data_IF_385993107969
#
_entry.id   IF_385993107969
#
_cell.length_a   1.000
_cell.length_b   1.000
_cell.length_c   1.000
_cell.angle_alpha   90.00
_cell.angle_beta   90.00
_cell.angle_gamma   90.00
#
_symmetry.space_group_name_H-M   'P 1'
#
loop_
_entity.id
_entity.type
_entity.pdbx_description
1 polymer ?
#
# COMPACT_ATOMS: atom_id res chain seq x y z
N UNK A 1 10.18 -5.71 -23.33
CA UNK A 1 11.70 -5.91 -22.65
C UNK A 1 12.49 -4.25 -22.33
N UNK A 2 12.98 -4.41 -21.26
CA UNK A 2 13.64 -3.25 -20.35
C UNK A 2 15.18 -3.35 -20.72
N UNK A 3 15.52 -4.61 -20.67
CA UNK A 3 17.11 -4.83 -20.95
C UNK A 3 17.64 -6.36 -21.23
N UNK A 4 18.73 -6.85 -21.71
CA UNK A 4 19.20 -7.96 -22.00
C UNK A 4 20.77 -8.13 -21.70
N UNK A 5 20.70 -8.99 -20.92
CA UNK A 5 22.14 -9.28 -20.42
C UNK A 5 22.81 -10.34 -21.63
N UNK A 6 23.67 -9.98 -22.42
CA UNK A 6 24.21 -11.07 -23.09
C UNK A 6 25.24 -12.27 -22.74
N UNK A 7 25.59 -11.87 -21.52
CA UNK A 7 26.75 -12.72 -20.81
C UNK A 7 25.84 -13.76 -19.76
N UNK A 8 24.53 -13.22 -19.31
CA UNK A 8 24.33 -14.26 -18.65
C UNK A 8 22.77 -14.70 -19.42
N UNK A 9 22.56 -14.32 -20.61
CA UNK A 9 21.19 -14.61 -21.28
C UNK A 9 20.09 -13.96 -20.68
N UNK A 10 19.98 -12.89 -19.83
CA UNK A 10 18.58 -12.45 -18.94
C UNK A 10 18.24 -11.34 -19.50
N UNK A 11 16.93 -11.34 -19.68
CA UNK A 11 16.02 -10.61 -20.02
C UNK A 11 15.56 -9.84 -19.11
N UNK A 12 15.77 -8.42 -19.21
CA UNK A 12 14.85 -7.85 -17.87
C UNK A 12 13.54 -6.92 -18.72
N UNK A 13 12.52 -7.59 -18.15
CA UNK A 13 10.84 -7.54 -18.39
C UNK A 13 10.48 -6.16 -17.78
N UNK A 14 10.05 -5.32 -18.09
CA UNK A 14 8.98 -4.22 -17.84
C UNK A 14 7.12 -4.36 -18.66
N UNK A 15 6.52 -3.46 -18.37
CA UNK A 15 5.19 -3.50 -18.66
C UNK A 15 5.84 -2.43 -20.17
N UNK A 16 5.12 -2.74 -21.09
CA UNK A 16 4.86 -2.20 -22.39
C UNK A 16 4.09 -0.46 -22.14
N UNK A 17 3.20 -0.09 -20.97
CA UNK A 17 2.47 0.75 -20.89
C UNK A 17 1.63 1.02 -19.54
N UNK A 18 1.04 1.77 -19.29
CA UNK A 18 0.41 1.98 -17.87
C UNK A 18 -0.26 1.17 -18.32
N UNK A 19 -1.85 0.75 -19.11
CA UNK A 19 -2.87 0.13 -19.21
C UNK A 19 -2.43 -1.54 -19.19
N UNK A 20 -0.90 -2.20 -19.69
CA UNK A 20 -1.35 -3.24 -19.66
C UNK A 20 -0.87 -3.80 -18.04
N UNK A 21 0.18 -2.67 -17.58
CA UNK A 21 0.61 -3.05 -16.25
C UNK A 21 -0.94 -2.71 -15.34
N UNK A 22 -2.03 -1.88 -15.36
CA UNK A 22 -2.88 -1.92 -14.81
C UNK A 22 -3.59 -2.99 -14.73
N UNK A 23 -4.04 -3.55 -16.01
CA UNK A 23 -4.91 -5.19 -16.09
C UNK A 23 -4.39 -6.46 -15.24
N UNK A 24 -3.35 -6.07 -15.52
CA UNK A 24 -2.31 -7.27 -14.99
C UNK A 24 -2.40 -7.41 -13.46
N UNK A 25 -2.10 -6.22 -12.81
CA UNK A 25 -2.33 -6.01 -11.90
C UNK A 25 -3.95 -5.93 -11.03
N UNK A 26 -4.71 -5.84 -11.92
CA UNK A 26 -6.14 -5.63 -11.69
C UNK A 26 -6.61 -7.41 -11.61
N UNK A 27 -5.97 -7.82 -12.47
CA UNK A 27 -6.24 -9.54 -12.95
C UNK A 27 -5.86 -10.26 -12.16
N UNK A 28 -4.85 -9.99 -11.12
CA UNK A 28 -3.69 -10.60 -9.89
C UNK A 28 -4.89 -10.43 -8.42
N UNK A 29 -5.51 -9.23 -8.37
CA UNK A 29 -6.07 -9.13 -7.20
C UNK A 29 -7.38 -9.83 -6.75
N UNK A 30 -8.08 -10.10 -7.95
CA UNK A 30 -8.90 -11.26 -7.13
C UNK A 30 -8.32 -12.71 -7.00
N UNK A 31 -7.27 -12.95 -7.03
CA UNK A 31 -6.51 -14.58 -6.88
C UNK A 31 -6.21 -14.42 -5.43
N UNK A 32 -6.15 -13.13 -4.64
CA UNK A 32 -5.81 -12.96 -3.63
C UNK A 32 -6.92 -12.50 -2.69
N UNK A 33 -7.54 -11.80 -2.57
CA UNK A 33 -9.25 -10.98 -2.15
C UNK A 33 -10.68 -12.11 -2.62
N UNK A 34 -10.47 -12.58 -3.81
CA UNK A 34 -11.64 -13.20 -3.92
C UNK A 34 -13.06 -12.15 -4.76
N UNK A 35 -12.56 -10.98 -4.54
CA UNK A 35 -13.48 -9.94 -4.65
C UNK A 35 -13.71 -9.61 -6.42
N UNK A 36 -14.74 -9.09 -6.65
CA UNK A 36 -14.39 -9.04 -8.28
C UNK A 36 -13.58 -7.72 -8.49
N UNK A 37 -12.94 -7.52 -10.00
CA UNK A 37 -12.11 -6.42 -10.41
C UNK A 37 -12.62 -5.01 -9.56
N UNK A 38 -14.22 -5.27 -10.08
CA UNK A 38 -15.19 -3.84 -9.95
C UNK A 38 -14.75 -3.27 -8.61
N UNK A 39 -14.97 -4.41 -7.45
CA UNK A 39 -15.21 -3.75 -5.98
C UNK A 39 -13.44 -3.59 -5.70
N UNK A 40 -12.74 -3.77 -6.20
CA UNK A 40 -11.75 -3.52 -6.30
C UNK A 40 -10.97 -1.87 -6.02
N UNK A 41 -11.54 -2.01 -7.24
CA UNK A 41 -11.64 -0.57 -7.75
C UNK A 41 -12.25 0.87 -7.35
N UNK A 42 -12.99 0.26 -6.86
CA UNK A 42 -14.07 1.07 -5.52
C UNK A 42 -13.35 1.43 -4.62
N UNK A 43 -12.90 0.02 -3.87
CA UNK A 43 -12.19 0.41 -2.67
C UNK A 43 -11.06 1.29 -2.99
N UNK A 44 -10.26 1.31 -3.48
CA UNK A 44 -9.01 2.04 -4.12
C UNK A 44 -9.00 3.44 -4.48
N UNK A 45 -10.49 3.65 -5.53
CA UNK A 45 -10.74 5.10 -5.94
C UNK A 45 -11.25 5.88 -5.02
N UNK A 46 -11.66 5.17 -3.57
CA UNK A 46 -12.61 6.00 -2.66
C UNK A 46 -11.26 6.23 -1.50
N UNK A 47 -10.95 5.46 -1.28
CA UNK A 47 -9.48 5.35 -0.42
C UNK A 47 -9.04 6.94 -0.64
N UNK A 48 -8.52 6.79 -2.18
CA UNK A 48 -7.94 8.41 -2.72
C UNK A 48 -8.61 9.31 -2.82
N UNK A 49 -9.91 9.05 -2.88
CA UNK A 49 -11.01 10.54 -2.60
C UNK A 49 -10.03 11.01 -1.16
N UNK A 50 -10.83 9.95 0.16
CA UNK A 50 -10.32 10.68 1.02
C UNK A 50 -8.96 10.74 1.24
N UNK A 51 -8.05 10.17 1.15
CA UNK A 51 -7.18 10.77 1.33
C UNK A 51 -6.78 12.10 0.70
N UNK A 52 -7.12 12.38 -1.02
CA UNK A 52 -6.92 14.08 -0.99
C UNK A 52 -8.04 14.89 -0.36
N UNK A 53 -8.95 14.78 0.44
CA UNK A 53 -9.93 15.73 1.07
C UNK A 53 -8.95 15.52 2.83
N UNK A 54 -7.86 14.57 2.94
CA UNK A 54 -7.18 14.65 4.58
C UNK A 54 -8.46 14.12 5.07
N UNK A 55 -9.63 13.17 4.93
CA UNK A 55 -9.93 12.13 5.72
C UNK A 55 -9.41 10.89 6.09
N UNK A 56 -8.51 10.78 7.14
CA UNK A 56 -7.71 9.58 6.88
C UNK A 56 -8.20 8.60 8.14
N UNK A 57 -9.25 9.08 8.93
CA UNK A 57 -10.08 8.10 9.35
C UNK A 57 -10.40 7.25 8.93
N UNK A 58 -12.10 7.70 8.01
CA UNK A 58 -12.77 7.22 6.89
C UNK A 58 -11.85 6.58 5.65
N UNK A 59 -10.49 7.55 5.64
CA UNK A 59 -10.00 6.11 5.11
C UNK A 59 -9.21 4.67 5.43
N UNK A 60 -9.12 4.39 6.41
CA UNK A 60 -8.62 3.74 7.06
C UNK A 60 -9.61 2.93 7.73
N UNK A 61 -10.69 2.93 8.14
CA UNK A 61 -11.88 2.81 7.90
C UNK A 61 -12.35 1.88 6.71
N UNK A 62 -12.19 2.95 5.64
CA UNK A 62 -12.46 2.00 4.68
C UNK A 62 -11.66 0.86 4.15
N UNK A 63 -10.51 1.29 4.25
CA UNK A 63 -9.26 -0.11 3.93
C UNK A 63 -9.55 -1.36 5.31
N UNK A 64 -10.10 -1.04 6.03
CA UNK A 64 -10.78 -2.15 7.67
C UNK A 64 -11.76 -3.02 7.00
N UNK A 65 -12.60 -1.80 6.21
CA UNK A 65 -13.78 -2.88 5.75
C UNK A 65 -13.40 -3.99 4.10
N UNK A 66 -12.57 -3.11 3.56
CA UNK A 66 -11.87 -3.77 1.80
C UNK A 66 -10.96 -5.29 2.99
N UNK A 67 -10.69 -5.33 3.91
CA UNK A 67 -9.75 -6.82 4.43
C UNK A 67 -10.95 -7.43 5.19
N UNK A 68 -12.34 -6.78 5.93
CA UNK A 68 -12.96 -7.47 6.43
C UNK A 68 -13.78 -8.11 5.67
N UNK A 69 -13.83 -7.64 3.84
CA UNK A 69 -14.26 -8.39 2.99
C UNK A 69 -13.96 -9.53 2.25
N UNK A 70 -12.48 -9.88 2.48
CA UNK A 70 -12.11 -10.87 2.08
C UNK A 70 -12.37 -11.87 3.07
N UNK A 71 -12.63 -13.31 1.81
CA UNK A 71 -13.58 -14.51 2.22
C UNK A 71 -12.17 -15.09 3.20
N UNK A 72 -12.50 -15.84 4.41
CA UNK A 72 -11.78 -16.44 5.33
C UNK A 72 -11.55 -18.06 4.89
N UNK A 73 -12.14 -18.69 3.65
CA UNK A 73 -11.50 -19.83 2.69
C UNK A 73 -10.09 -19.88 2.29
N UNK A 74 -9.42 -18.62 2.21
CA UNK A 74 -8.44 -18.15 1.78
C UNK A 74 -7.36 -18.15 2.88
N UNK A 75 -8.01 -19.31 4.18
CA UNK A 75 -6.75 -18.87 5.20
C UNK A 75 -5.36 -19.33 5.42
N UNK A 76 -4.15 -18.87 4.24
CA UNK A 76 -2.59 -19.15 4.80
C UNK A 76 -2.34 -17.99 5.88
N UNK A 77 -2.62 -18.31 6.65
CA UNK A 77 -2.27 -17.29 8.30
C UNK A 77 -0.90 -16.87 7.95
N UNK A 78 -0.39 -16.88 7.01
CA UNK A 78 1.10 -15.90 6.91
C UNK A 78 1.17 -14.34 6.76
N UNK A 79 1.84 -14.05 7.49
CA UNK A 79 2.23 -12.14 7.53
C UNK A 79 2.17 -12.23 6.29
N UNK A 80 3.12 -13.06 5.29
CA UNK A 80 3.08 -12.57 3.82
C UNK A 80 2.07 -12.26 3.19
N UNK A 81 0.90 -12.93 3.33
CA UNK A 81 -0.34 -12.87 2.63
C UNK A 81 -0.85 -11.58 2.71
N UNK A 82 -1.28 -11.16 3.84
CA UNK A 82 -1.42 -9.72 4.21
C UNK A 82 -0.49 -8.41 3.24
N UNK A 83 1.16 -8.43 3.51
CA UNK A 83 2.02 -7.81 2.96
C UNK A 83 1.59 -8.12 1.66
N UNK A 84 1.29 -9.28 0.93
CA UNK A 84 1.30 -9.24 -0.37
C UNK A 84 -0.03 -8.35 -0.66
N UNK A 85 -1.22 -8.44 -0.12
CA UNK A 85 -2.58 -8.06 -0.29
C UNK A 85 -2.02 -6.00 -0.46
N UNK A 86 -1.68 -6.22 0.66
CA UNK A 86 -0.95 -4.32 0.98
C UNK A 86 -0.41 -3.96 -0.53
N UNK A 87 0.50 -4.68 -0.67
CA UNK A 87 1.24 -4.15 -1.69
C UNK A 87 0.53 -4.03 -3.00
N UNK A 88 -0.17 -5.41 -3.34
CA UNK A 88 -1.22 -5.04 -4.34
C UNK A 88 -2.05 -3.55 -4.48
N UNK A 89 -2.72 -3.35 -3.20
CA UNK A 89 -3.88 -2.48 -3.16
C UNK A 89 -3.28 -0.79 -3.28
N UNK A 90 -1.66 -0.98 -2.70
CA UNK A 90 -1.20 0.24 -3.52
C UNK A 90 -0.52 0.54 -4.32
N UNK A 91 -0.49 -0.61 -5.06
CA UNK A 91 0.40 -1.36 -6.90
C UNK A 91 -0.89 -0.62 -7.44
N UNK A 92 -2.05 -0.69 -7.43
CA UNK A 92 -3.31 -0.64 -7.96
C UNK A 92 -3.59 0.98 -7.89
N UNK A 93 -3.36 1.23 -6.37
CA UNK A 93 -3.35 3.20 -6.62
C UNK A 93 -2.71 3.80 -7.25
N UNK A 94 -1.37 3.09 -7.84
CA UNK A 94 0.04 4.04 -8.67
C UNK A 94 -0.95 3.79 -10.06
N UNK A 95 -1.82 3.41 -10.08
CA UNK A 95 -2.36 3.91 -11.57
C UNK A 95 -2.98 5.01 -11.60
N UNK A 96 -3.57 5.88 -10.23
CA UNK A 96 -4.41 7.02 -10.33
C UNK A 96 -3.52 8.26 -10.06
N UNK A 97 -2.38 8.11 -9.02
CA UNK A 97 -1.63 8.85 -7.92
C UNK A 97 -0.26 8.34 -8.12
N UNK A 98 0.66 9.32 -7.66
CA UNK A 98 1.82 8.80 -7.59
C UNK A 98 2.15 8.26 -5.84
N UNK A 99 2.61 6.42 -6.12
CA UNK A 99 2.47 5.76 -4.71
C UNK A 99 3.94 4.82 -5.08
N UNK A 100 5.12 5.03 -4.40
CA UNK A 100 6.27 4.33 -4.09
C UNK A 100 5.25 3.15 -2.84
N UNK A 101 5.79 2.04 -3.59
CA UNK A 101 6.16 1.15 -2.62
C UNK A 101 7.16 0.02 -2.74
N UNK A 102 7.37 -0.22 -1.31
CA UNK A 102 8.31 -1.00 -1.12
C UNK A 102 8.38 -2.30 -0.25
N UNK A 103 9.40 -3.56 -0.62
CA UNK A 103 9.25 -4.37 0.14
C UNK A 103 10.34 -4.85 0.43
N UNK A 104 10.88 -3.85 0.38
CA UNK A 104 12.48 -3.88 0.74
C UNK A 104 12.72 -3.24 2.89
N UNK A 105 13.74 -3.67 3.17
CA UNK A 105 14.44 -3.54 4.24
C UNK A 105 14.98 -2.34 4.37
N UNK A 106 14.53 -1.46 4.69
CA UNK A 106 14.62 0.04 5.13
C UNK A 106 14.30 1.18 4.54
N UNK A 107 12.79 0.47 4.01
CA UNK A 107 11.92 1.94 3.21
C UNK A 107 10.67 1.64 3.97
N UNK A 108 9.39 2.39 3.92
CA UNK A 108 8.05 2.81 4.83
C UNK A 108 7.46 1.93 3.57
N UNK A 109 6.50 0.97 3.88
CA UNK A 109 5.87 0.27 3.16
C UNK A 109 5.09 0.79 1.95
N UNK A 110 4.84 2.26 2.22
CA UNK A 110 3.82 3.01 1.09
C UNK A 110 4.21 4.39 1.93
N UNK A 111 4.18 5.07 0.33
CA UNK A 111 4.09 6.37 0.23
C UNK A 111 3.29 7.26 -0.65
N UNK A 112 2.64 8.06 -0.27
CA UNK A 112 1.50 8.29 -1.51
C UNK A 112 1.67 9.86 -1.73
N UNK A 113 2.09 10.11 -2.75
CA UNK A 113 2.10 11.23 -3.16
C UNK A 113 1.35 12.27 -3.73
N UNK A 114 0.42 13.30 -3.26
CA UNK A 114 -0.82 14.08 -3.52
C UNK A 114 0.41 15.40 -4.25
N UNK A 115 -0.63 16.42 -4.24
CA UNK A 115 -0.22 17.70 -4.52
C UNK A 115 0.22 18.44 -4.11
N UNK A 116 -0.29 18.62 -2.73
CA UNK A 116 -0.05 19.58 -1.77
C UNK A 116 0.63 18.63 0.13
N UNK A 117 0.24 17.13 -0.29
CA UNK A 117 1.01 16.37 1.03
C UNK A 117 1.35 14.75 0.63
N UNK A 118 2.35 14.48 1.02
CA UNK A 118 2.74 13.39 1.56
C UNK A 118 2.42 12.37 2.87
N UNK A 119 2.10 11.04 2.32
CA UNK A 119 1.62 10.40 3.20
C UNK A 119 2.27 8.95 3.22
N UNK A 120 3.01 9.00 4.18
CA UNK A 120 4.21 7.84 4.50
C UNK A 120 3.58 6.75 5.60
N UNK A 121 3.17 5.47 5.36
CA UNK A 121 2.29 4.61 5.67
C UNK A 121 3.82 3.48 6.06
N UNK A 122 3.31 2.89 7.17
CA UNK A 122 4.59 2.01 7.98
C UNK A 122 3.11 0.89 8.49
N UNK A 123 3.06 -0.33 8.46
CA UNK A 123 2.21 -1.31 8.87
C UNK A 123 3.02 -2.15 9.62
N UNK A 124 2.39 -2.76 10.56
CA UNK A 124 2.58 -3.78 11.57
C UNK A 124 1.31 -4.70 11.84
N UNK A 125 1.96 -5.84 11.78
CA UNK A 125 1.18 -7.12 11.98
C UNK A 125 1.55 -7.41 13.23
N UNK A 126 0.13 -7.58 14.25
CA UNK A 126 0.38 -7.93 15.02
C UNK A 126 1.27 -7.05 16.18
N UNK A 127 1.49 -5.58 15.70
CA UNK A 127 2.39 -4.85 16.71
C UNK A 127 1.39 -3.21 16.87
N UNK A 128 1.55 -2.57 17.08
CA UNK A 128 1.15 -1.03 17.72
C UNK A 128 1.07 -0.05 16.67
N UNK A 129 0.33 0.65 16.34
CA UNK A 129 1.18 2.34 15.70
C UNK A 129 1.84 2.83 15.64
N UNK A 130 1.94 2.68 17.17
CA UNK A 130 3.23 3.94 18.19
C UNK A 130 4.37 2.86 17.25
N UNK A 131 4.80 2.01 17.36
CA UNK A 131 5.71 0.86 16.42
C UNK A 131 6.47 1.02 15.48
N UNK A 132 5.11 1.81 14.40
CA UNK A 132 5.35 1.85 12.80
C UNK A 132 5.50 3.36 12.75
N UNK A 133 4.93 4.37 13.54
CA UNK A 133 5.57 5.99 13.63
C UNK A 133 6.77 5.70 13.80
N UNK A 134 7.45 5.23 15.17
CA UNK A 134 8.75 5.38 15.51
C UNK A 134 9.68 4.32 14.49
N UNK A 135 9.26 3.15 13.87
CA UNK A 135 9.59 3.05 12.53
C UNK A 135 10.22 4.22 11.67
N UNK A 136 9.11 4.69 11.33
CA UNK A 136 9.06 5.85 10.49
C UNK A 136 10.02 6.83 10.55
N UNK A 137 9.97 7.13 12.20
CA UNK A 137 11.22 8.13 12.76
C UNK A 137 12.57 8.04 12.48
N UNK A 138 12.36 6.99 13.46
CA UNK A 138 13.96 6.05 13.50
C UNK A 138 15.18 5.74 12.59
N UNK A 139 14.05 5.39 10.89
CA UNK A 139 14.76 5.12 10.15
C UNK A 139 14.63 6.37 8.86
N UNK A 140 13.94 7.13 8.84
CA UNK A 140 14.07 8.58 8.17
C UNK A 140 13.15 8.36 6.99
N UNK A 141 12.21 7.80 7.22
CA UNK A 141 11.88 7.80 5.74
C UNK A 141 10.83 8.73 5.31
N UNK A 142 10.39 9.39 6.21
CA UNK A 142 10.02 11.12 5.53
C UNK A 142 11.30 12.03 5.30
N UNK A 143 12.44 11.80 5.79
CA UNK A 143 13.46 13.10 5.07
C UNK A 143 13.75 12.92 3.59
N UNK A 144 13.55 12.31 3.16
CA UNK A 144 13.88 12.43 1.66
C UNK A 144 12.99 13.63 0.73
N UNK A 145 11.45 13.81 1.48
CA UNK A 145 10.72 14.76 1.74
C UNK A 145 10.28 15.99 1.87
N UNK A 146 10.90 16.24 3.06
CA UNK A 146 11.25 17.17 3.69
C UNK A 146 11.42 18.92 3.15
N UNK A 147 12.58 18.41 2.07
CA UNK A 147 12.82 19.71 1.63
C UNK A 147 11.67 20.12 0.69
N UNK A 148 10.54 19.36 0.75
CA UNK A 148 9.87 20.17 -0.20
C UNK A 148 8.89 21.16 0.27
N UNK A 149 7.57 21.71 -0.03
CA UNK A 149 6.63 22.44 0.60
C UNK A 149 5.24 21.59 0.80
N UNK A 150 5.31 20.62 0.54
CA UNK A 150 4.14 19.55 1.00
C UNK A 150 3.75 19.21 2.24
N UNK A 151 2.89 19.04 3.09
CA UNK A 151 2.55 18.59 4.30
C UNK A 151 2.91 16.93 4.30
N UNK A 152 3.81 16.56 5.27
CA UNK A 152 3.96 15.26 5.68
C UNK A 152 3.35 14.86 6.78
N UNK A 153 2.66 13.74 6.27
CA UNK A 153 1.98 13.17 7.40
C UNK A 153 2.35 11.26 7.91
N UNK A 154 2.82 11.43 8.68
CA UNK A 154 3.05 9.97 8.96
C UNK A 154 1.95 9.13 9.72
N UNK A 155 1.60 7.65 8.84
CA UNK A 155 0.69 6.76 9.18
C UNK A 155 1.25 5.74 9.69
N UNK A 156 1.27 5.33 10.92
CA UNK A 156 1.05 3.75 11.40
C UNK A 156 0.00 2.99 11.58
N UNK A 157 0.25 1.90 11.38
CA UNK A 157 -1.29 1.12 11.46
C UNK A 157 -0.49 -0.34 12.02
N UNK A 158 -1.63 -0.67 12.40
CA UNK A 158 -1.43 -1.85 13.24
C UNK A 158 -2.84 -2.96 12.54
N UNK A 159 -2.10 -4.21 11.55
CA UNK A 159 -2.98 -5.10 11.21
C UNK A 159 -2.97 -6.53 11.95
N UNK A 160 -4.03 -6.93 13.20
CA UNK A 160 -4.61 -7.74 13.55
C UNK A 160 -5.05 -8.92 12.75
N UNK A 161 -3.86 -9.81 12.58
CA UNK A 161 -3.98 -11.09 12.47
C UNK A 161 -5.31 -12.08 12.86
N UNK A 162 -5.48 -11.97 14.23
CA UNK A 162 -6.46 -13.24 14.64
C UNK A 162 -7.94 -12.36 13.84
N UNK A 163 -8.34 -11.07 13.82
CA UNK A 163 -9.28 -10.02 13.19
C UNK A 163 -9.29 -10.22 11.58
N UNK A 164 -8.46 -10.74 11.34
CA UNK A 164 -7.82 -10.33 9.73
C UNK A 164 -7.82 -9.50 9.05
N UNK A 165 -8.03 -7.82 9.84
CA UNK A 165 -8.09 -6.38 9.21
C UNK A 165 -7.67 -5.68 9.98
N UNK A 166 -7.36 -4.43 9.61
CA UNK A 166 -7.32 -3.52 10.40
C UNK A 166 -7.57 -2.97 11.83
N UNK A 167 -6.48 -3.25 12.76
CA UNK A 167 -6.77 -2.67 14.26
C UNK A 167 -7.16 -2.05 14.67
N UNK A 168 -5.67 -0.36 14.82
CA UNK A 168 -5.62 0.90 14.92
C UNK A 168 -4.95 1.07 14.37
N UNK A 169 -5.21 2.63 14.37
CA UNK A 169 -3.78 3.53 13.56
C UNK A 169 -3.64 4.86 14.60
N UNK A 170 -2.76 5.12 14.33
CA UNK A 170 -2.45 6.97 14.47
C UNK A 170 -1.59 7.33 13.35
N UNK A 171 -1.68 8.75 13.24
CA UNK A 171 -0.47 9.75 12.74
C UNK A 171 -0.16 11.00 13.27
N UNK A 172 1.05 11.36 12.78
CA UNK A 172 1.57 12.66 13.36
C UNK A 172 2.09 13.42 11.80
N UNK A 173 1.58 14.53 12.14
CA UNK A 173 1.85 15.55 11.50
C UNK A 173 3.15 16.67 11.15
#
# INVERSE_FOLDING_TARGET
>A
IKGYDPDFQIYTLTYPNKEVRKGFIESLMPAYVHLPARENTFYVVSFIKDLRVGKLDECLERLKSFFASIPNKLDNKKEKHYQTIFYLFFRLMGQYIDVEVDTSVGRADAVVKLADTIYVFEFKVDGTPEEALAQINSKGYAIAYEAGNRKIIKVGVNFDSATRTIGTWKFEF
#
